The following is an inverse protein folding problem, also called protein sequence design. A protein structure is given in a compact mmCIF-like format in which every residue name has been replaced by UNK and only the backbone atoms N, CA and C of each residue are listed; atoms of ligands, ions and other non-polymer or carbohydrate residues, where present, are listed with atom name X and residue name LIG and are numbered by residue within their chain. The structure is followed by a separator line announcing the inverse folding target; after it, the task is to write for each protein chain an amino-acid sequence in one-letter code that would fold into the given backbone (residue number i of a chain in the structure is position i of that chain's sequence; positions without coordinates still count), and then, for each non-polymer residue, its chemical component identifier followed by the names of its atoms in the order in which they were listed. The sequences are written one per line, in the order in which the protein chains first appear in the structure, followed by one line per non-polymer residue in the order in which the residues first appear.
data_IF_087233166842
#
_entry.id   IF_087233166842
#
_cell.length_a   1.000
_cell.length_b   1.000
_cell.length_c   1.000
_cell.angle_alpha   90.00
_cell.angle_beta   90.00
_cell.angle_gamma   90.00
#
_symmetry.space_group_name_H-M   'P 1'
#
loop_
_entity.id
_entity.type
_entity.pdbx_description
1 polymer ?
#
# COMPACT_ATOMS: atom_id res chain seq x y z
N UNK A 1 12.38 6.10 13.02
CA UNK A 1 11.05 5.18 13.12
C UNK A 1 10.02 6.03 12.70
N UNK A 2 9.56 7.01 13.63
CA UNK A 2 8.25 7.67 13.45
C UNK A 2 8.60 8.84 12.49
N UNK A 3 9.29 9.34 12.01
CA UNK A 3 9.40 10.32 11.15
C UNK A 3 9.86 9.41 9.74
N UNK A 4 10.35 8.13 9.87
CA UNK A 4 9.91 7.10 8.60
C UNK A 4 8.90 6.77 8.03
N UNK A 5 8.10 6.24 9.31
CA UNK A 5 6.60 5.72 8.86
C UNK A 5 5.69 7.33 8.71
N UNK A 6 5.64 8.27 8.80
CA UNK A 6 5.20 9.83 8.37
C UNK A 6 5.72 9.66 7.05
N UNK A 7 6.70 9.50 6.33
CA UNK A 7 7.12 10.31 5.15
C UNK A 7 6.80 8.90 4.82
N UNK A 8 6.90 7.68 4.85
CA UNK A 8 6.55 6.50 4.15
C UNK A 8 4.93 6.48 4.05
N UNK A 9 3.96 6.80 4.83
CA UNK A 9 2.64 7.29 4.84
C UNK A 9 2.39 8.88 3.82
N UNK A 10 3.58 9.63 3.58
CA UNK A 10 2.77 10.80 3.05
C UNK A 10 3.41 10.18 1.71
N UNK A 11 4.11 9.61 1.45
CA UNK A 11 5.12 9.20 0.11
C UNK A 11 4.08 8.15 -0.44
N UNK A 12 3.60 7.62 -0.07
CA UNK A 12 2.66 6.24 -0.49
C UNK A 12 1.06 6.90 -1.01
N UNK A 13 1.16 7.79 -0.71
CA UNK A 13 -0.17 8.65 -1.49
C UNK A 13 0.10 9.30 -2.27
N UNK A 14 1.30 9.79 -2.12
CA UNK A 14 1.57 11.07 -2.85
C UNK A 14 2.41 10.24 -4.34
N UNK A 15 2.89 8.97 -4.29
CA UNK A 15 3.29 8.31 -5.26
C UNK A 15 2.33 7.82 -6.32
N UNK A 16 1.11 6.93 -6.00
CA UNK A 16 0.40 6.85 -6.13
C UNK A 16 -0.24 6.92 -6.87
N UNK A 17 -0.92 9.37 -6.65
CA UNK A 17 -1.03 10.04 -8.02
C UNK A 17 -0.04 10.83 -8.37
N UNK A 18 1.11 10.96 -8.47
CA UNK A 18 2.51 11.37 -9.17
C UNK A 18 2.82 10.45 -9.53
N UNK A 19 3.20 9.09 -9.58
CA UNK A 19 3.99 8.78 -10.21
C UNK A 19 3.20 7.45 -11.12
N UNK A 20 3.21 7.83 -12.88
CA UNK A 20 2.75 6.12 -13.12
C UNK A 20 3.83 5.35 -12.90
N UNK A 21 2.56 3.97 -12.90
CA UNK A 21 2.83 2.76 -13.04
C UNK A 21 2.43 2.09 -13.58
N UNK A 22 2.24 0.46 -13.60
CA UNK A 22 1.27 -0.40 -14.69
C UNK A 22 -0.20 -0.11 -14.79
N UNK A 23 -0.66 0.11 -13.49
CA UNK A 23 -2.11 0.49 -13.15
C UNK A 23 -1.82 1.94 -11.73
N UNK A 24 -2.24 2.88 -12.74
CA UNK A 24 -2.44 4.21 -12.11
C UNK A 24 -4.11 4.27 -11.36
N UNK A 25 -3.98 5.34 -10.26
CA UNK A 25 -5.16 5.60 -9.64
C UNK A 25 -5.05 6.95 -9.23
N UNK A 26 -5.98 7.54 -9.53
CA UNK A 26 -6.48 8.95 -9.46
C UNK A 26 -6.79 9.43 -8.52
N UNK A 27 -6.64 10.86 -8.12
CA UNK A 27 -6.63 11.56 -6.64
C UNK A 27 -8.60 11.55 -6.21
N UNK A 28 -9.11 11.82 -7.33
CA UNK A 28 -10.46 11.37 -6.64
C UNK A 28 -11.21 10.31 -6.32
N UNK A 29 -10.63 9.00 -6.41
CA UNK A 29 -10.45 7.38 -6.41
C UNK A 29 -9.81 7.40 -4.76
N UNK A 30 -8.48 8.24 -4.70
CA UNK A 30 -8.09 7.92 -3.55
C UNK A 30 -8.78 8.36 -2.17
N UNK A 31 -8.84 9.99 -2.81
CA UNK A 31 -10.28 10.97 -1.89
C UNK A 31 -11.21 10.24 -1.25
N UNK A 32 -11.99 9.42 -1.95
CA UNK A 32 -12.95 8.79 -2.11
C UNK A 32 -12.92 7.80 -0.89
N UNK A 33 -11.89 7.42 -0.73
CA UNK A 33 -11.38 6.23 0.09
C UNK A 33 -11.21 6.41 1.19
N UNK A 34 -10.37 7.61 1.42
CA UNK A 34 -9.95 8.25 2.61
C UNK A 34 -11.18 9.34 3.10
N UNK A 35 -11.84 9.68 2.56
CA UNK A 35 -12.75 11.24 2.61
C UNK A 35 -13.33 10.20 3.97
N UNK A 36 -14.08 10.89 5.27
CA UNK A 36 -14.48 10.65 6.27
C UNK A 36 -14.10 9.14 6.75
N UNK A 37 -13.36 8.19 6.72
CA UNK A 37 -12.69 7.08 6.72
C UNK A 37 -12.52 7.34 8.44
N UNK A 38 -12.33 8.37 9.23
CA UNK A 38 -12.09 8.35 10.80
C UNK A 38 -10.34 7.80 10.76
N UNK A 39 -9.97 7.03 11.37
CA UNK A 39 -8.36 6.58 11.80
C UNK A 39 -8.54 5.60 10.98
N UNK A 40 -7.01 5.87 10.37
CA UNK A 40 -6.66 4.92 9.61
C UNK A 40 -5.17 4.51 9.77
N UNK A 41 -4.71 3.53 9.38
CA UNK A 41 -3.38 2.60 9.92
C UNK A 41 -2.39 1.91 8.39
N UNK A 42 -1.09 2.85 8.97
CA UNK A 42 -0.23 2.48 7.79
C UNK A 42 -0.08 1.02 8.25
N UNK A 43 0.43 0.32 7.00
CA UNK A 43 1.64 -0.96 6.80
C UNK A 43 2.56 -0.52 5.87
N UNK A 44 3.74 -1.39 6.31
CA UNK A 44 4.74 -1.59 5.22
C UNK A 44 5.40 -2.51 5.27
N UNK A 45 5.64 -3.20 4.00
CA UNK A 45 6.10 -4.14 3.83
C UNK A 45 7.05 -4.83 2.45
N UNK A 46 8.27 -5.21 2.92
CA UNK A 46 9.63 -5.21 1.57
C UNK A 46 9.98 -6.93 1.53
N UNK A 47 9.41 -7.22 0.36
CA UNK A 47 10.30 -8.20 0.36
C UNK A 47 11.05 -8.31 -1.09
N UNK A 48 11.50 -9.14 -1.52
CA UNK A 48 12.93 -9.42 -2.52
C UNK A 48 12.96 -11.01 -2.77
N UNK A 49 13.41 -11.56 -3.98
CA UNK A 49 13.07 -12.97 -4.84
C UNK A 49 11.64 -13.39 -5.27
N UNK A 50 11.49 -14.76 -5.18
CA UNK A 50 10.93 -14.90 -6.24
C UNK A 50 9.16 -14.85 -5.69
N UNK A 51 8.86 -14.84 -4.38
CA UNK A 51 7.24 -14.78 -3.68
C UNK A 51 7.16 -13.13 -3.06
N UNK A 52 7.80 -12.17 -3.74
CA UNK A 52 8.25 -10.73 -3.41
C UNK A 52 6.76 -10.01 -3.19
N UNK A 53 6.17 -10.13 -3.87
CA UNK A 53 5.08 -9.82 -3.65
C UNK A 53 3.73 -10.15 -2.83
N UNK A 54 3.61 -11.64 -2.56
CA UNK A 54 2.81 -12.08 -2.01
C UNK A 54 3.73 -11.56 -0.50
N UNK A 55 4.93 -12.01 -0.13
CA UNK A 55 5.61 -12.02 0.91
C UNK A 55 5.83 -9.99 1.70
N UNK A 56 5.68 -9.33 0.91
CA UNK A 56 5.61 -7.66 1.11
C UNK A 56 4.34 -7.33 1.22
N UNK A 57 3.27 -7.83 0.83
CA UNK A 57 1.63 -7.65 1.30
C UNK A 57 1.52 -8.32 2.91
N UNK A 58 2.24 -9.58 2.76
CA UNK A 58 2.06 -10.41 4.32
C UNK A 58 2.26 -9.61 5.23
N UNK A 59 3.87 -8.91 5.17
CA UNK A 59 4.59 -8.32 5.85
C UNK A 59 3.80 -6.89 6.24
N UNK A 60 3.29 -6.38 5.34
CA UNK A 60 2.61 -4.77 5.23
C UNK A 60 0.79 -5.57 6.07
N UNK A 61 0.33 -6.58 5.82
CA UNK A 61 -0.79 -6.92 6.66
C UNK A 61 -0.33 -6.86 8.17
N UNK A 62 0.97 -7.78 8.44
CA UNK A 62 1.10 -8.03 9.89
C UNK A 62 2.08 -6.90 10.51
N UNK A 63 2.08 -5.50 9.84
CA UNK A 63 3.12 -4.30 10.32
C UNK A 63 2.06 -4.02 11.73
N UNK A 64 3.21 -4.22 12.66
CA UNK A 64 2.74 -3.33 13.74
C UNK A 64 2.01 -2.05 14.16
N UNK A 65 1.59 -1.47 13.26
CA UNK A 65 1.02 -0.16 13.20
C UNK A 65 -0.66 -0.45 12.77
N UNK A 66 -1.00 -1.60 11.59
CA UNK A 66 -1.74 -2.01 11.43
C UNK A 66 -2.77 -3.24 11.84
N UNK A 67 -2.55 -3.47 13.27
CA UNK A 67 -2.73 -4.09 14.35
C UNK A 67 -3.99 -5.60 13.73
N UNK A 68 -5.14 -5.60 14.88
CA UNK A 68 -5.94 -6.47 14.41
C UNK A 68 -7.20 -5.86 13.47
N UNK A 69 -7.10 -4.81 13.23
CA UNK A 69 -7.81 -3.79 12.60
C UNK A 69 -8.10 -3.83 11.19
N UNK A 70 -7.71 -4.43 10.28
CA UNK A 70 -7.56 -4.77 8.73
C UNK A 70 -8.72 -4.93 8.56
N UNK A 71 -9.67 -5.90 9.20
CA UNK A 71 -10.58 -7.00 9.19
C UNK A 71 -11.64 -5.80 9.52
N UNK A 72 -11.65 -4.81 10.08
CA UNK A 72 -12.40 -4.01 9.97
C UNK A 72 -12.59 -2.39 9.07
N UNK A 73 -11.53 -2.31 8.24
CA UNK A 73 -10.95 -1.52 7.25
C UNK A 73 -12.34 -1.14 6.30
N UNK A 74 -12.92 -0.11 6.24
CA UNK A 74 -14.03 0.36 5.51
C UNK A 74 -13.35 0.69 3.72
N UNK A 75 -12.16 0.75 4.07
CA UNK A 75 -11.70 1.29 2.64
C UNK A 75 -10.26 1.05 3.07
N UNK A 76 -9.32 0.21 1.89
CA UNK A 76 -8.29 0.23 1.69
C UNK A 76 -7.44 0.92 0.58
N UNK A 77 -6.32 1.60 0.65
CA UNK A 77 -5.79 1.98 -0.02
C UNK A 77 -4.11 1.82 -0.41
N UNK A 78 -3.44 0.70 -1.29
CA UNK A 78 -2.22 0.06 -1.00
C UNK A 78 -1.53 1.25 -2.34
N UNK A 79 -0.09 0.90 -2.02
CA UNK A 79 0.80 1.54 -3.03
C UNK A 79 1.90 0.76 -3.01
N UNK A 80 2.17 -0.40 -4.79
CA UNK A 80 3.10 -1.05 -4.53
C UNK A 80 3.97 -0.16 -5.80
N UNK A 81 5.26 -0.63 -5.04
CA UNK A 81 6.32 -0.01 -5.65
C UNK A 81 7.60 -0.81 -6.19
N UNK A 82 7.83 -1.26 -7.46
CA UNK A 82 8.93 -1.96 -7.40
C UNK A 82 9.77 -1.75 -8.59
N UNK A 83 10.58 -2.75 -9.05
CA UNK A 83 11.94 -2.48 -10.27
C UNK A 83 11.19 -2.19 -11.63
N UNK A 84 11.42 -2.00 -12.36
CA UNK A 84 11.61 -2.03 -13.98
C UNK A 84 11.19 -3.58 -14.02
N UNK A 85 11.20 -4.31 -13.54
CA UNK A 85 10.32 -5.71 -13.66
C UNK A 85 9.42 -6.37 -13.23
N UNK A 86 8.80 -5.03 -12.72
CA UNK A 86 7.48 -6.04 -11.80
C UNK A 86 6.66 -5.96 -12.74
N UNK A 87 5.64 -7.19 -12.34
CA UNK A 87 4.77 -7.89 -13.43
C UNK A 87 3.52 -7.30 -12.95
N UNK A 88 2.23 -7.35 -13.94
CA UNK A 88 0.46 -7.36 -13.75
C UNK A 88 0.55 -8.70 -13.03
N UNK A 89 1.47 -9.60 -13.03
CA UNK A 89 0.94 -10.92 -12.38
C UNK A 89 1.45 -11.00 -10.91
N UNK A 90 2.65 -10.05 -10.77
CA UNK A 90 3.02 -9.96 -9.06
C UNK A 90 1.51 -8.14 -8.31
N UNK A 91 1.62 -7.70 -9.29
CA UNK A 91 0.02 -6.50 -8.87
C UNK A 91 -1.13 -7.35 -8.67
N UNK A 92 -1.29 -8.26 -9.34
CA UNK A 92 -2.50 -8.96 -9.67
C UNK A 92 -2.37 -9.75 -8.06
N UNK A 93 -1.44 -11.17 -7.85
CA UNK A 93 -1.43 -11.15 -6.30
C UNK A 93 -1.42 -10.52 -4.91
N UNK A 94 -0.76 -9.43 -4.90
CA UNK A 94 -1.37 -8.27 -3.75
C UNK A 94 -2.49 -8.38 -3.44
N UNK A 95 -3.62 -8.07 -4.50
CA UNK A 95 -4.91 -7.73 -4.27
C UNK A 95 -5.82 -8.68 -4.17
N UNK A 96 -5.30 -9.80 -4.23
CA UNK A 96 -6.00 -11.66 -4.02
C UNK A 96 -5.73 -11.60 -2.53
#
# INVERSE_FOLDING_TARGET
LADDVLRQGVQGISDIITIPGLVNVDFADVKAVMKDSGTAMLGVGVSSGKNRAEEAAEQATLAPLIGSSIQSATGIVYNITGGKDITLQEVNRVSQ
#
